data_IF_990085718668
#
_entry.id   IF_990085718668
#
_cell.length_a   1.000
_cell.length_b   1.000
_cell.length_c   1.000
_cell.angle_alpha   90.00
_cell.angle_beta   90.00
_cell.angle_gamma   90.00
#
_symmetry.space_group_name_H-M   'P 1'
#
loop_
_entity.id
_entity.type
_entity.pdbx_description
1 polymer ?
#
# COMPACT_ATOMS: atom_id res chain seq x y z
N UNK A 1 -58.92 37.92 -7.60
CA UNK A 1 -57.63 37.63 -6.57
C UNK A 1 -56.65 38.04 -7.97
N UNK A 2 -55.82 39.23 -7.85
CA UNK A 2 -54.95 39.36 -8.72
C UNK A 2 -53.69 38.69 -8.64
N UNK A 3 -53.24 37.32 -9.60
CA UNK A 3 -52.06 37.15 -9.21
C UNK A 3 -51.16 38.00 -9.79
N UNK A 4 -50.37 38.30 -8.31
CA UNK A 4 -49.17 39.21 -8.67
C UNK A 4 -47.94 38.28 -9.45
N UNK A 5 -47.42 38.59 -10.57
CA UNK A 5 -46.25 38.28 -11.05
C UNK A 5 -45.02 37.73 -10.23
N UNK A 6 -45.02 36.94 -9.72
CA UNK A 6 -43.53 36.34 -8.87
C UNK A 6 -42.36 36.96 -9.97
N UNK A 7 -42.04 38.21 -9.22
CA UNK A 7 -40.65 38.58 -10.43
C UNK A 7 -39.82 37.29 -9.74
N UNK A 8 -39.06 36.94 -10.94
CA UNK A 8 -38.18 36.01 -11.37
C UNK A 8 -36.94 36.71 -10.66
N UNK A 9 -35.90 36.13 -9.83
CA UNK A 9 -34.74 36.76 -9.22
C UNK A 9 -33.83 36.96 -10.09
N UNK A 10 -33.38 37.91 -10.81
CA UNK A 10 -32.70 38.60 -11.37
C UNK A 10 -31.06 38.18 -10.93
N UNK A 11 -30.43 37.67 -11.93
CA UNK A 11 -28.96 37.02 -11.39
C UNK A 11 -28.16 38.50 -11.26
N UNK A 12 -27.15 38.46 -10.13
CA UNK A 12 -26.02 39.37 -10.15
C UNK A 12 -26.13 40.58 -11.09
N UNK A 13 -26.21 41.88 -11.56
CA UNK A 13 -26.30 42.05 -12.78
C UNK A 13 -24.89 42.51 -12.86
N UNK A 14 -23.88 42.46 -12.29
CA UNK A 14 -22.04 42.94 -12.38
C UNK A 14 -21.54 42.03 -12.66
N UNK A 15 -21.93 40.66 -13.36
CA UNK A 15 -20.84 39.40 -14.15
C UNK A 15 -21.52 38.73 -14.98
N UNK A 16 -22.05 39.40 -15.67
CA UNK A 16 -23.04 38.91 -17.37
C UNK A 16 -21.88 38.46 -18.08
N UNK A 17 -20.77 39.53 -18.28
CA UNK A 17 -19.61 39.59 -19.32
C UNK A 17 -18.38 38.89 -18.93
N UNK A 18 -18.33 38.21 -17.70
CA UNK A 18 -16.79 37.43 -17.56
C UNK A 18 -16.39 36.48 -18.65
N UNK A 19 -15.17 36.77 -18.99
CA UNK A 19 -14.17 35.87 -20.27
C UNK A 19 -14.01 35.78 -19.29
N UNK A 20 -14.52 33.64 -20.40
CA UNK A 20 -14.35 32.19 -19.79
C UNK A 20 -12.86 32.11 -19.51
N UNK A 21 -12.40 31.61 -18.86
CA UNK A 21 -11.11 31.04 -18.64
C UNK A 21 -9.70 29.76 -19.73
N UNK A 22 -11.26 29.33 -20.27
CA UNK A 22 -10.91 28.10 -20.95
C UNK A 22 -12.09 27.55 -21.69
N UNK A 23 -11.80 27.04 -22.93
CA UNK A 23 -12.99 26.81 -23.82
C UNK A 23 -13.69 25.42 -23.65
N UNK A 24 -13.12 24.73 -22.46
CA UNK A 24 -13.57 23.61 -21.55
C UNK A 24 -14.72 24.17 -20.37
N UNK A 25 -14.74 25.34 -20.14
CA UNK A 25 -15.54 26.09 -19.33
C UNK A 25 -16.68 26.59 -20.15
N UNK A 26 -18.14 26.09 -19.08
CA UNK A 26 -19.11 26.83 -19.80
C UNK A 26 -20.23 27.71 -18.92
N UNK A 27 -20.86 28.71 -18.65
CA UNK A 27 -21.75 28.71 -18.06
C UNK A 27 -22.95 27.99 -18.07
N UNK A 28 -23.28 27.68 -16.53
CA UNK A 28 -24.86 26.28 -16.57
C UNK A 28 -25.22 27.03 -15.79
N UNK A 29 -26.90 26.63 -15.33
CA UNK A 29 -28.05 26.87 -14.55
C UNK A 29 -28.12 25.66 -13.68
N UNK A 30 -27.88 25.49 -12.45
CA UNK A 30 -27.77 24.62 -11.55
C UNK A 30 -29.49 24.28 -11.34
N UNK A 31 -30.22 23.65 -11.08
CA UNK A 31 -31.76 23.42 -10.49
C UNK A 31 -31.42 23.53 -9.20
N UNK A 32 -30.48 23.54 -8.44
CA UNK A 32 -30.63 23.73 -6.77
C UNK A 32 -30.73 25.20 -6.50
N UNK A 33 -29.34 25.76 -7.77
CA UNK A 33 -29.62 26.90 -6.87
C UNK A 33 -29.81 28.06 -8.33
N UNK A 34 -30.99 28.21 -8.62
CA UNK A 34 -31.51 28.62 -10.16
C UNK A 34 -30.60 30.52 -10.30
N UNK A 35 -30.31 31.34 -8.54
CA UNK A 35 -30.42 32.36 -8.79
C UNK A 35 -28.91 32.48 -9.01
N UNK A 36 -27.68 31.26 -8.56
CA UNK A 36 -26.55 31.71 -8.83
C UNK A 36 -25.80 31.14 -9.95
N UNK A 37 -24.89 32.36 -10.44
CA UNK A 37 -23.99 32.39 -11.49
C UNK A 37 -23.24 30.82 -11.54
N UNK A 38 -23.36 29.88 -12.32
CA UNK A 38 -22.61 28.93 -12.33
C UNK A 38 -21.79 28.38 -13.58
N UNK A 39 -20.22 28.16 -12.96
CA UNK A 39 -19.38 28.10 -14.32
C UNK A 39 -18.70 26.04 -14.07
N UNK A 40 -19.43 25.68 -14.80
CA UNK A 40 -18.53 24.16 -15.32
C UNK A 40 -17.69 24.04 -16.00
N UNK A 41 -16.59 23.23 -15.52
CA UNK A 41 -15.70 22.70 -16.37
C UNK A 41 -16.01 21.05 -16.99
N UNK A 42 -15.86 20.60 -18.57
CA UNK A 42 -16.59 19.43 -18.69
C UNK A 42 -15.04 18.31 -19.11
N UNK A 43 -15.08 16.97 -19.54
CA UNK A 43 -14.16 16.34 -19.33
C UNK A 43 -13.79 16.54 -21.05
N UNK A 44 -14.69 16.70 -22.01
CA UNK A 44 -14.95 16.42 -23.43
C UNK A 44 -16.12 17.43 -24.01
N UNK A 45 -15.69 17.96 -25.29
CA UNK A 45 -16.43 18.84 -25.77
C UNK A 45 -17.94 18.25 -26.50
N UNK A 46 -17.51 16.53 -26.50
CA UNK A 46 -18.53 15.42 -27.26
C UNK A 46 -19.51 15.63 -26.56
N UNK A 47 -20.94 15.45 -27.44
CA UNK A 47 -22.17 15.25 -26.60
C UNK A 47 -22.36 13.96 -25.44
N UNK A 48 -21.60 13.11 -26.10
CA UNK A 48 -21.71 11.72 -25.65
C UNK A 48 -21.58 11.35 -23.99
N UNK A 49 -20.57 12.15 -23.02
CA UNK A 49 -19.90 11.79 -22.25
C UNK A 49 -19.64 13.63 -20.99
N UNK A 50 -20.54 14.39 -21.19
CA UNK A 50 -19.94 15.60 -20.54
C UNK A 50 -20.83 15.42 -19.20
N UNK A 51 -19.79 15.45 -18.49
CA UNK A 51 -19.15 15.29 -17.33
C UNK A 51 -18.88 16.43 -16.74
N UNK A 52 -19.41 17.20 -15.82
CA UNK A 52 -18.90 18.39 -15.02
C UNK A 52 -17.85 18.10 -13.81
N UNK A 53 -16.87 17.94 -13.84
CA UNK A 53 -15.84 17.67 -12.78
C UNK A 53 -15.20 18.49 -12.29
N UNK A 54 -15.45 19.87 -12.63
CA UNK A 54 -15.53 21.06 -12.22
C UNK A 54 -16.42 21.99 -12.00
N UNK A 55 -17.05 22.83 -10.54
CA UNK A 55 -18.05 23.84 -11.36
C UNK A 55 -17.83 24.99 -9.80
N UNK A 56 -18.15 26.15 -10.10
CA UNK A 56 -17.91 27.57 -9.33
C UNK A 56 -19.38 27.85 -9.13
N UNK A 57 -19.82 28.30 -8.00
CA UNK A 57 -21.17 28.69 -8.33
C UNK A 57 -20.78 30.27 -7.11
N UNK A 58 -21.40 31.52 -7.88
CA UNK A 58 -21.39 32.39 -7.12
C UNK A 58 -22.74 32.79 -6.72
N UNK A 59 -22.99 33.30 -5.62
CA UNK A 59 -24.28 33.87 -4.87
C UNK A 59 -24.30 34.92 -4.58
N UNK A 60 -24.90 35.26 -4.04
CA UNK A 60 -25.02 36.74 -2.98
C UNK A 60 -24.60 35.57 -1.43
N UNK A 61 -23.46 36.87 -0.88
CA UNK A 61 -23.30 36.31 0.55
C UNK A 61 -24.10 36.82 1.50
N UNK A 62 -24.81 35.47 2.36
CA UNK A 62 -25.77 35.80 3.39
C UNK A 62 -25.21 36.21 5.07
N UNK A 63 -24.05 36.54 5.08
CA UNK A 63 -23.42 37.19 6.13
C UNK A 63 -22.78 38.52 5.57
N UNK A 64 -23.92 39.47 5.73
CA UNK A 64 -23.40 40.80 5.68
C UNK A 64 -22.40 41.50 6.53
N UNK A 65 -20.78 41.38 6.32
CA UNK A 65 -19.70 42.45 6.91
C UNK A 65 -20.32 44.16 6.45
N UNK A 66 -20.50 44.43 7.40
CA UNK A 66 -20.64 46.01 7.54
C UNK A 66 -20.20 47.03 6.99
N UNK A 67 -19.01 46.58 5.61
CA UNK A 67 -17.90 47.16 5.48
C UNK A 67 -18.08 47.37 4.09
N UNK A 68 -19.07 46.75 2.91
CA UNK A 68 -18.67 46.78 1.72
C UNK A 68 -20.17 46.58 1.27
N UNK A 69 -20.62 47.05 -0.06
CA UNK A 69 -21.37 46.97 -0.78
C UNK A 69 -22.22 44.95 -1.41
N UNK A 70 -23.08 44.64 -0.88
CA UNK A 70 -23.23 43.19 -1.57
C UNK A 70 -21.44 42.51 -2.17
N UNK A 71 -21.28 41.78 -0.90
CA UNK A 71 -20.15 41.01 -1.35
C UNK A 71 -20.92 39.54 -1.73
N UNK A 72 -20.11 39.13 -3.08
CA UNK A 72 -20.45 37.69 -3.66
C UNK A 72 -20.05 36.54 -2.93
N UNK A 73 -20.09 35.42 -2.72
CA UNK A 73 -19.52 34.36 -2.30
C UNK A 73 -19.44 33.51 -3.79
N UNK A 74 -18.34 33.38 -3.59
CA UNK A 74 -17.57 32.22 -4.91
C UNK A 74 -17.41 30.97 -4.15
N UNK A 75 -17.77 29.82 -4.63
CA UNK A 75 -17.70 28.42 -3.57
C UNK A 75 -17.19 27.61 -5.22
N UNK A 76 -16.02 27.11 -4.89
CA UNK A 76 -15.32 25.97 -5.72
C UNK A 76 -15.74 24.57 -5.12
N UNK A 77 -16.04 23.92 -6.59
CA UNK A 77 -16.72 22.92 -6.30
C UNK A 77 -16.03 22.01 -7.09
N UNK A 78 -15.40 20.65 -7.12
CA UNK A 78 -14.66 19.52 -7.48
C UNK A 78 -15.41 18.06 -7.74
N UNK A 79 -15.85 17.13 -8.39
CA UNK A 79 -16.62 16.62 -8.20
C UNK A 79 -17.35 16.58 -7.23
N UNK A 80 -18.80 17.38 -7.05
CA UNK A 80 -19.31 17.85 -6.07
C UNK A 80 -18.83 17.49 -4.70
N UNK A 81 -17.96 18.22 -4.47
CA UNK A 81 -16.94 18.22 -3.23
C UNK A 81 -16.12 19.76 -3.25
N UNK A 82 -17.18 20.17 -2.33
CA UNK A 82 -16.57 21.79 -1.58
C UNK A 82 -15.21 21.82 -1.54
N UNK A 83 -14.40 22.73 -2.60
CA UNK A 83 -13.09 22.89 -2.07
C UNK A 83 -12.23 24.31 -1.72
N UNK A 84 -12.97 25.07 -2.01
CA UNK A 84 -12.47 26.44 -1.55
C UNK A 84 -14.04 27.22 -1.73
N UNK A 85 -13.55 28.64 -0.74
CA UNK A 85 -14.53 29.50 -1.02
C UNK A 85 -13.72 31.00 -1.05
N UNK A 86 -13.94 32.15 -1.64
CA UNK A 86 -13.94 33.38 -1.95
C UNK A 86 -14.85 34.17 -1.69
N UNK A 87 -14.69 35.23 -1.04
CA UNK A 87 -15.31 36.60 -1.01
C UNK A 87 -14.71 37.28 -2.72
N UNK A 88 -16.14 37.43 -3.18
CA UNK A 88 -15.72 38.20 -4.57
C UNK A 88 -16.39 39.65 -4.60
N UNK A 89 -16.03 40.55 -4.78
CA UNK A 89 -16.51 42.09 -4.64
C UNK A 89 -16.31 42.46 -6.23
N UNK A 90 -15.71 42.18 -6.98
CA UNK A 90 -15.47 42.97 -8.47
C UNK A 90 -15.64 41.73 -9.42
N UNK A 91 -15.47 41.77 -10.66
CA UNK A 91 -15.53 41.01 -11.72
C UNK A 91 -14.51 40.66 -11.78
N UNK A 92 -13.31 41.49 -11.74
CA UNK A 92 -11.63 41.05 -11.39
C UNK A 92 -11.13 39.78 -10.55
N UNK A 93 -12.03 39.67 -9.27
CA UNK A 93 -11.84 38.75 -8.34
C UNK A 93 -12.75 37.72 -8.92
N UNK A 94 -13.40 37.68 -8.95
CA UNK A 94 -14.63 36.43 -10.06
C UNK A 94 -13.61 35.98 -10.95
N UNK A 95 -12.78 36.31 -12.16
CA UNK A 95 -12.48 36.16 -12.91
C UNK A 95 -11.02 35.39 -12.40
N UNK A 96 -10.26 36.05 -11.42
CA UNK A 96 -9.17 35.21 -10.82
C UNK A 96 -9.56 33.87 -9.76
N UNK A 97 -10.81 34.19 -9.32
CA UNK A 97 -11.13 32.79 -8.66
C UNK A 97 -11.25 31.67 -9.81
N UNK A 98 -12.12 32.09 -10.88
CA UNK A 98 -12.13 30.91 -12.29
C UNK A 98 -11.03 30.69 -13.01
N UNK A 99 -9.88 31.72 -12.99
CA UNK A 99 -8.58 30.72 -13.84
C UNK A 99 -7.90 30.05 -12.02
N UNK A 100 -8.13 30.34 -10.99
CA UNK A 100 -7.73 29.34 -9.98
C UNK A 100 -8.19 28.00 -9.67
N UNK A 101 -9.67 28.11 -9.99
CA UNK A 101 -10.61 27.10 -10.05
C UNK A 101 -9.70 25.82 -11.47
N UNK A 102 -9.70 27.10 -12.71
CA UNK A 102 -9.38 26.15 -13.95
C UNK A 102 -7.84 25.20 -14.00
N UNK A 103 -6.40 25.74 -12.98
CA UNK A 103 -5.92 25.58 -12.61
C UNK A 103 -5.87 24.71 -11.88
N UNK A 104 -6.77 23.89 -11.22
CA UNK A 104 -6.66 22.68 -10.29
C UNK A 104 -6.54 21.71 -10.68
N UNK A 105 -5.59 20.55 -10.66
CA UNK A 105 -5.70 19.60 -10.92
C UNK A 105 -5.99 18.47 -10.24
N UNK A 106 -7.01 18.17 -10.87
CA UNK A 106 -7.57 16.76 -10.24
C UNK A 106 -6.91 15.54 -9.87
N UNK A 107 -7.07 14.94 -8.92
CA UNK A 107 -7.12 13.41 -8.78
C UNK A 107 -7.17 12.34 -9.56
N UNK A 108 -6.58 11.59 -10.13
CA UNK A 108 -7.16 10.66 -11.14
C UNK A 108 -7.95 9.61 -10.94
N UNK A 109 -7.33 9.25 -9.48
CA UNK A 109 -8.44 8.23 -8.14
C UNK A 109 -6.91 6.86 -8.15
N UNK A 110 -7.91 5.75 -8.24
CA UNK A 110 -7.12 4.65 -7.78
C UNK A 110 -7.33 3.96 -8.97
N UNK A 111 -7.91 4.06 -10.37
CA UNK A 111 -7.52 3.51 -11.11
C UNK A 111 -7.80 2.25 -11.44
N UNK A 112 -8.63 0.87 -10.54
CA UNK A 112 -8.72 -0.01 -10.49
C UNK A 112 -9.95 -0.41 -10.27
N UNK A 113 -11.01 -0.98 -10.05
CA UNK A 113 -12.02 -1.50 -9.87
C UNK A 113 -12.00 -2.44 -8.82
N UNK A 114 -12.51 -1.71 -7.07
CA UNK A 114 -12.51 -2.76 -6.35
C UNK A 114 -13.04 -3.96 -6.23
N UNK A 115 -12.44 -5.18 -5.06
CA UNK A 115 -12.91 -6.36 -5.19
C UNK A 115 -14.68 -6.23 -4.78
N UNK A 116 -14.57 -5.24 -3.49
CA UNK A 116 -15.83 -5.62 -2.64
C UNK A 116 -16.11 -4.15 -3.06
N UNK A 117 -17.59 -4.24 -3.11
CA UNK A 117 -18.61 -3.19 -3.72
C UNK A 117 -18.66 -2.17 -2.59
N UNK A 118 -18.26 -0.67 -2.60
CA UNK A 118 -18.38 0.51 -1.57
C UNK A 118 -16.90 0.23 -0.84
N UNK A 119 -15.90 -0.30 -1.65
CA UNK A 119 -14.71 0.18 -0.88
C UNK A 119 -14.02 1.33 -1.41
N UNK A 120 -14.46 1.58 -2.68
CA UNK A 120 -14.26 3.04 -3.39
C UNK A 120 -15.38 3.34 -4.04
N UNK A 121 -15.84 4.76 -3.93
CA UNK A 121 -16.44 5.62 -4.24
C UNK A 121 -16.50 5.39 -6.07
N UNK A 122 -17.41 5.57 -7.19
CA UNK A 122 -17.59 5.62 -8.36
C UNK A 122 -17.38 6.88 -8.83
N UNK A 123 -16.76 7.67 -9.70
CA UNK A 123 -17.15 8.58 -10.60
C UNK A 123 -16.79 8.29 -11.81
N UNK A 124 -18.19 8.67 -12.47
CA UNK A 124 -17.88 7.98 -14.19
C UNK A 124 -17.54 6.93 -14.48
N UNK A 125 -16.19 6.41 -15.25
CA UNK A 125 -15.23 5.38 -15.30
C UNK A 125 -14.01 4.95 -13.94
N UNK A 126 -14.19 6.51 -13.51
CA UNK A 126 -13.00 6.12 -12.67
C UNK A 126 -13.40 5.84 -11.11
N UNK A 127 -12.46 4.95 -9.98
CA UNK A 127 -12.83 4.83 -8.88
C UNK A 127 -11.44 5.25 -7.86
N UNK A 128 -12.38 5.93 -6.80
CA UNK A 128 -11.95 6.84 -5.50
C UNK A 128 -11.98 6.24 -4.73
N UNK A 129 -11.14 6.68 -3.54
CA UNK A 129 -11.17 6.53 -1.77
C UNK A 129 -12.27 7.44 -1.32
N UNK A 130 -13.22 6.79 -0.48
CA UNK A 130 -13.85 7.32 0.16
C UNK A 130 -13.85 8.80 0.31
N UNK A 131 -12.36 9.42 1.12
CA UNK A 131 -11.77 10.16 1.98
C UNK A 131 -10.87 10.66 0.39
N UNK A 132 -11.33 11.15 -0.62
CA UNK A 132 -10.27 11.34 -1.80
C UNK A 132 -10.29 12.59 -1.44
N UNK A 133 -8.84 13.52 -1.37
CA UNK A 133 -8.92 14.63 -1.29
C UNK A 133 -9.21 15.60 -3.09
N UNK A 134 -9.11 15.07 -3.60
CA UNK A 134 -10.23 15.68 -5.04
C UNK A 134 -9.39 16.21 -5.81
N UNK A 135 -8.38 17.59 -5.44
CA UNK A 135 -7.44 17.75 -5.77
C UNK A 135 -5.90 17.35 -5.84
N UNK A 136 -4.91 17.50 -6.47
CA UNK A 136 -3.53 16.93 -6.58
C UNK A 136 -2.79 18.01 -7.20
N UNK A 137 -1.25 18.53 -6.47
CA UNK A 137 -0.43 19.18 -6.53
C UNK A 137 0.14 18.99 -8.04
N UNK A 138 -0.10 17.63 -8.87
CA UNK A 138 0.93 17.47 -9.93
C UNK A 138 -0.16 16.47 -11.36
N UNK A 139 -1.69 16.23 -10.54
CA UNK A 139 -2.15 15.60 -11.16
C UNK A 139 -2.16 14.03 -10.90
N UNK A 140 -1.19 13.95 -10.07
CA UNK A 140 -1.10 12.35 -9.29
C UNK A 140 -2.18 12.16 -8.38
N UNK A 141 -2.21 10.48 -8.46
CA UNK A 141 -3.11 10.08 -6.87
C UNK A 141 -2.89 10.81 -5.82
N UNK A 142 -3.54 10.91 -5.02
CA UNK A 142 -3.87 11.83 -3.53
C UNK A 142 -3.28 10.25 -3.04
N UNK A 143 -2.59 10.55 -1.60
CA UNK A 143 -2.11 9.33 -1.08
C UNK A 143 -3.14 8.69 -0.66
N UNK A 144 -4.18 9.07 0.03
CA UNK A 144 -5.23 8.17 -0.28
C UNK A 144 -6.03 6.96 -0.98
N UNK A 145 -6.07 7.99 -2.14
CA UNK A 145 -6.70 6.96 -3.48
C UNK A 145 -4.80 5.61 -4.00
N UNK A 146 -3.83 6.75 -3.84
CA UNK A 146 -2.99 5.42 -3.98
C UNK A 146 -2.32 4.17 -2.90
N UNK A 147 -3.21 4.55 -1.47
CA UNK A 147 -2.93 3.55 -0.84
C UNK A 147 -4.15 2.33 -0.93
N UNK A 148 -5.48 3.15 -1.33
CA UNK A 148 -6.66 2.26 -1.72
C UNK A 148 -6.58 1.23 -2.86
N UNK A 149 -5.29 1.83 -4.03
CA UNK A 149 -5.07 0.80 -4.98
C UNK A 149 -4.17 0.20 -3.87
N UNK A 150 -3.14 -0.28 -3.74
CA UNK A 150 -2.53 -0.76 -3.06
C UNK A 150 -3.11 -2.00 -2.41
N UNK A 151 -4.21 -1.14 -1.52
CA UNK A 151 -5.07 -2.32 -1.03
C UNK A 151 -5.98 -3.42 -1.93
N UNK A 152 -6.60 -2.80 -2.54
CA UNK A 152 -7.32 -3.38 -3.78
C UNK A 152 -6.48 -4.51 -4.44
N UNK A 153 -5.36 -4.14 -4.80
CA UNK A 153 -4.04 -5.32 -5.64
C UNK A 153 -3.84 -6.16 -4.38
N UNK A 154 -3.47 -5.97 -3.19
CA UNK A 154 -3.35 -7.00 -2.06
C UNK A 154 -4.34 -7.70 -1.82
N UNK A 155 -5.47 -7.60 -2.01
CA UNK A 155 -6.79 -8.02 -1.73
C UNK A 155 -6.75 -9.46 -3.05
N UNK A 156 -7.05 -8.66 -4.60
CA UNK A 156 -7.26 -9.24 -5.43
C UNK A 156 -5.81 -10.51 -5.52
N UNK A 157 -4.61 -10.14 -5.38
CA UNK A 157 -3.45 -11.43 -4.69
C UNK A 157 -4.04 -12.26 -3.94
N UNK A 158 -4.52 -11.42 -2.76
CA UNK A 158 -4.96 -13.14 -1.79
C UNK A 158 -5.65 -13.98 -2.55
N UNK A 159 -6.83 -13.24 -2.99
CA UNK A 159 -7.90 -14.24 -3.39
C UNK A 159 -7.17 -15.19 -5.19
N UNK A 160 -6.20 -14.72 -5.51
CA UNK A 160 -5.83 -15.22 -6.46
C UNK A 160 -5.08 -16.64 -5.90
N UNK A 161 -4.04 -16.48 -4.64
CA UNK A 161 -3.27 -17.17 -4.12
C UNK A 161 -3.89 -17.98 -3.01
N UNK A 162 -5.31 -17.82 -2.56
CA UNK A 162 -6.07 -19.02 -2.21
C UNK A 162 -6.69 -20.02 -3.20
N UNK A 163 -5.96 -20.00 -4.58
CA UNK A 163 -6.57 -21.23 -4.82
C UNK A 163 -5.36 -22.22 -5.07
N UNK A 164 -4.04 -22.17 -4.21
CA UNK A 164 -3.57 -23.33 -3.94
C UNK A 164 -3.99 -24.36 -2.75
N UNK A 165 -4.55 -25.21 -4.16
CA UNK A 165 -5.74 -26.19 -2.89
C UNK A 165 -4.88 -26.89 -1.96
N UNK A 166 -5.86 -27.54 -0.94
CA UNK A 166 -5.29 -27.93 0.00
C UNK A 166 -4.57 -29.36 -0.06
N UNK A 167 -4.97 -29.88 -1.24
CA UNK A 167 -4.09 -30.91 -1.47
C UNK A 167 -3.18 -30.43 -2.12
N UNK A 168 -2.69 -29.19 -3.03
CA UNK A 168 -1.32 -29.50 -3.48
C UNK A 168 -0.65 -28.51 -2.03
N UNK A 169 -0.79 -27.80 -0.85
CA UNK A 169 -0.34 -28.01 0.57
C UNK A 169 0.17 -28.70 0.82
N UNK A 170 -0.52 -29.87 0.98
CA UNK A 170 -0.88 -31.74 1.84
C UNK A 170 0.54 -32.06 1.01
N UNK A 171 0.48 -32.02 -0.33
CA UNK A 171 1.45 -32.87 -1.61
C UNK A 171 2.88 -31.96 -0.75
N UNK A 172 2.97 -30.41 -0.83
CA UNK A 172 4.26 -30.19 0.02
C UNK A 172 5.11 -30.60 0.72
N UNK A 173 3.62 -30.80 1.65
CA UNK A 173 4.73 -31.25 3.57
C UNK A 173 4.69 -32.86 3.14
N UNK A 174 4.45 -33.53 2.49
CA UNK A 174 4.21 -34.55 2.34
C UNK A 174 5.90 -35.16 1.52
N UNK A 175 6.22 -34.59 1.03
CA UNK A 175 6.99 -34.06 -0.11
C UNK A 175 8.55 -34.30 0.75
N UNK A 176 8.05 -33.08 1.59
CA UNK A 176 9.63 -32.78 2.09
C UNK A 176 9.66 -33.35 3.48
N UNK A 177 8.29 -34.08 4.05
CA UNK A 177 8.26 -35.36 5.22
C UNK A 177 9.55 -36.84 4.96
N UNK A 178 8.97 -36.78 3.23
CA UNK A 178 9.72 -37.71 2.64
C UNK A 178 11.20 -37.58 2.40
N UNK A 179 11.92 -35.99 2.24
CA UNK A 179 12.92 -35.93 2.01
C UNK A 179 13.79 -35.79 3.28
N UNK A 180 13.21 -35.00 4.30
CA UNK A 180 13.80 -35.29 5.42
C UNK A 180 13.65 -36.87 6.26
N UNK A 181 12.81 -37.73 5.88
CA UNK A 181 13.32 -39.34 6.26
C UNK A 181 14.35 -39.82 5.51
N UNK A 182 14.05 -39.54 4.43
CA UNK A 182 15.62 -40.11 3.43
C UNK A 182 17.07 -39.55 3.82
N UNK A 183 17.13 -38.44 4.35
CA UNK A 183 18.49 -37.69 4.83
C UNK A 183 18.46 -38.43 6.73
N UNK A 184 17.56 -38.82 7.26
CA UNK A 184 17.65 -39.52 8.04
C UNK A 184 18.14 -41.11 8.34
N UNK A 185 17.71 -41.35 7.41
CA UNK A 185 18.05 -42.52 7.15
C UNK A 185 19.34 -42.56 6.80
N UNK A 186 19.77 -42.08 5.80
CA UNK A 186 21.22 -41.81 5.40
C UNK A 186 22.26 -41.52 6.24
N UNK A 187 22.17 -40.88 7.36
CA UNK A 187 22.62 -40.23 8.39
C UNK A 187 22.77 -41.64 9.38
N UNK A 188 21.86 -42.24 9.84
CA UNK A 188 21.76 -43.83 10.64
C UNK A 188 22.19 -44.44 10.02
N UNK A 189 22.32 -44.75 8.49
CA UNK A 189 23.81 -45.89 8.20
C UNK A 189 24.81 -45.36 8.20
N UNK A 190 25.15 -44.12 7.69
CA UNK A 190 26.61 -43.37 7.81
C UNK A 190 27.20 -43.61 9.43
N UNK A 191 26.41 -43.48 10.16
CA UNK A 191 26.40 -43.22 11.85
C UNK A 191 27.04 -45.05 11.81
N UNK A 192 26.47 -46.07 11.62
CA UNK A 192 26.54 -47.58 11.55
C UNK A 192 27.53 -47.53 10.98
N UNK A 193 27.59 -47.28 9.55
CA UNK A 193 29.28 -47.58 9.28
C UNK A 193 30.49 -47.00 9.83
N UNK A 194 30.39 -45.47 10.77
CA UNK A 194 31.31 -44.81 11.30
C UNK A 194 31.73 -45.63 12.46
N UNK A 195 30.49 -46.68 13.55
CA UNK A 195 30.77 -47.71 14.77
C UNK A 195 31.71 -48.41 14.01
N UNK A 196 31.29 -49.46 13.26
CA UNK A 196 31.72 -50.23 12.64
C UNK A 196 33.55 -50.13 12.62
N UNK A 197 33.61 -49.29 11.58
CA UNK A 197 34.80 -48.66 11.36
C UNK A 197 35.49 -48.35 12.95
N UNK A 198 34.77 -47.95 13.72
CA UNK A 198 35.50 -47.84 14.72
C UNK A 198 36.15 -49.17 15.76
N UNK A 199 34.95 -49.67 15.67
CA UNK A 199 35.32 -50.93 16.36
C UNK A 199 36.34 -51.86 15.89
N UNK A 200 36.78 -51.53 14.10
CA UNK A 200 37.23 -52.46 13.88
C UNK A 200 39.25 -51.81 13.61
N UNK A 201 38.94 -50.95 14.57
CA UNK A 201 40.60 -49.82 14.55
C UNK A 201 40.87 -50.77 15.83
N UNK A 202 41.83 -51.22 15.19
CA UNK A 202 42.56 -52.15 16.59
C UNK A 202 43.80 -51.14 17.50
N UNK A 203 43.64 -51.02 19.10
CA UNK A 203 44.38 -49.87 19.41
C UNK A 203 46.22 -49.80 19.02
N UNK A 204 46.21 -51.26 18.90
CA UNK A 204 48.01 -51.36 18.24
C UNK A 204 48.04 -50.25 17.03
N UNK A 205 47.23 -49.96 16.11
CA UNK A 205 47.32 -49.14 14.66
C UNK A 205 47.74 -47.68 15.12
N UNK A 206 47.35 -47.19 16.66
CA UNK A 206 47.18 -45.75 17.32
C UNK A 206 49.41 -46.06 17.34
N UNK A 207 49.47 -46.87 18.55
CA UNK A 207 50.51 -46.90 18.84
C UNK A 207 51.69 -47.05 17.96
N UNK A 208 51.60 -47.91 16.97
CA UNK A 208 52.59 -48.30 15.56
C UNK A 208 52.55 -46.76 14.98
N UNK A 209 51.68 -45.92 14.59
CA UNK A 209 51.56 -44.69 14.11
C UNK A 209 52.23 -43.73 14.57
N UNK A 210 52.31 -43.85 16.25
CA UNK A 210 52.85 -42.98 17.03
C UNK A 210 54.59 -43.12 17.89
N UNK A 211 55.16 -44.15 17.19
CA UNK A 211 55.57 -44.86 17.78
C UNK A 211 57.15 -43.80 17.45
N UNK A 212 57.22 -42.74 16.37
CA UNK A 212 58.22 -41.68 15.51
C UNK A 212 58.27 -40.47 16.95
N UNK A 213 56.82 -40.57 17.38
CA UNK A 213 56.95 -39.47 18.43
C UNK A 213 57.83 -38.84 19.43
N UNK A 214 58.52 -38.18 19.98
CA UNK A 214 59.17 -37.84 21.49
C UNK A 214 57.62 -38.52 22.34
N UNK A 215 58.62 -38.97 23.52
CA UNK A 215 57.53 -39.62 24.85
C UNK A 215 56.26 -38.55 25.04
N UNK A 216 57.17 -37.31 25.37
CA UNK A 216 55.86 -36.75 25.94
C UNK A 216 54.85 -36.20 24.55
N UNK A 217 54.79 -36.42 23.45
CA UNK A 217 54.30 -36.46 22.28
C UNK A 217 52.94 -37.54 22.40
N UNK A 218 53.58 -38.71 22.69
CA UNK A 218 53.30 -40.05 22.56
C UNK A 218 52.19 -39.99 23.59
N UNK A 219 52.56 -39.24 25.06
CA UNK A 219 51.63 -39.61 25.66
C UNK A 219 50.59 -38.90 25.65
N UNK A 220 50.70 -37.63 25.17
CA UNK A 220 49.69 -36.58 24.88
C UNK A 220 48.18 -37.25 23.89
N UNK A 221 48.81 -37.92 22.92
CA UNK A 221 48.32 -37.93 22.02
C UNK A 221 46.97 -39.26 22.29
N UNK A 222 47.97 -40.39 23.15
CA UNK A 222 47.51 -41.16 24.06
C UNK A 222 46.29 -41.34 24.94
N UNK A 223 46.18 -40.05 25.96
CA UNK A 223 45.39 -39.22 26.63
C UNK A 223 43.96 -38.86 25.93
N UNK A 224 44.91 -37.56 24.86
CA UNK A 224 43.38 -37.59 24.00
C UNK A 224 42.23 -38.58 23.35
N UNK A 225 43.63 -39.75 22.55
CA UNK A 225 42.57 -40.64 21.86
C UNK A 225 41.94 -41.42 22.82
N UNK A 226 42.50 -41.86 24.25
CA UNK A 226 41.22 -42.55 25.47
C UNK A 226 40.03 -41.72 25.62
N UNK A 227 40.78 -40.42 25.83
CA UNK A 227 39.21 -39.26 26.22
C UNK A 227 38.73 -39.50 25.08
N UNK A 228 38.43 -39.41 23.69
CA UNK A 228 37.90 -39.26 22.67
C UNK A 228 37.13 -40.69 22.65
N UNK A 229 38.01 -41.86 22.78
CA UNK A 229 37.36 -42.88 22.89
C UNK A 229 36.16 -43.68 23.92
N UNK A 230 36.76 -42.85 25.19
CA UNK A 230 35.79 -43.07 26.42
C UNK A 230 33.99 -41.89 26.33
N UNK A 231 34.34 -40.84 25.46
CA UNK A 231 33.27 -40.13 24.91
C UNK A 231 32.67 -40.72 23.41
N UNK A 232 32.99 -41.34 22.77
CA UNK A 232 32.21 -42.39 22.04
C UNK A 232 31.54 -43.41 22.37
N UNK A 233 32.35 -44.17 23.23
CA UNK A 233 31.51 -45.32 23.65
C UNK A 233 30.37 -45.45 24.23
N UNK A 234 30.08 -44.53 25.64
CA UNK A 234 29.11 -43.80 26.56
C UNK A 234 27.92 -42.94 25.73
N UNK A 235 28.35 -42.89 24.89
CA UNK A 235 27.15 -41.53 23.87
C UNK A 235 27.12 -40.57 24.36
N UNK A 236 26.78 -39.48 24.29
CA UNK A 236 27.45 -37.89 24.84
C UNK A 236 25.97 -37.85 25.45
N UNK A 237 25.97 -37.99 27.13
CA UNK A 237 25.22 -37.26 28.10
C UNK A 237 25.65 -36.07 28.34
N UNK A 238 25.15 -34.87 27.84
CA UNK A 238 25.29 -33.19 28.57
C UNK A 238 25.32 -33.21 29.21
N UNK A 239 26.30 -33.19 30.34
CA UNK A 239 26.59 -33.09 31.71
C UNK A 239 26.92 -31.71 31.97
N UNK A 240 27.21 -30.88 32.76
CA UNK A 240 27.90 -29.98 33.19
C UNK A 240 29.69 -30.20 33.10
N UNK A 241 29.49 -31.52 33.29
CA UNK A 241 31.33 -31.84 33.47
C UNK A 241 31.12 -31.93 32.17
N UNK A 242 30.65 -31.73 31.13
CA UNK A 242 31.69 -31.94 29.58
C UNK A 242 31.56 -30.48 29.15
N UNK A 243 31.32 -29.59 29.24
CA UNK A 243 31.41 -28.13 29.27
C UNK A 243 32.57 -27.84 29.73
N UNK A 244 33.27 -27.63 31.02
CA UNK A 244 34.20 -27.59 31.59
C UNK A 244 35.69 -28.87 31.22
N UNK A 245 35.07 -30.17 30.65
CA UNK A 245 36.22 -30.75 29.68
C UNK A 245 37.15 -30.32 29.08
N UNK A 246 36.50 -29.42 27.72
CA UNK A 246 36.94 -29.12 26.79
C UNK A 246 37.91 -27.75 26.95
N UNK A 247 37.35 -26.93 27.68
CA UNK A 247 38.24 -25.88 28.48
C UNK A 247 39.51 -26.08 29.28
N UNK A 248 40.04 -27.34 29.49
CA UNK A 248 40.79 -27.91 30.82
C UNK A 248 42.16 -28.80 29.75
N UNK A 249 41.81 -28.71 28.30
CA UNK A 249 42.56 -28.72 27.58
C UNK A 249 43.35 -27.88 26.87
N UNK A 250 43.02 -26.65 26.97
CA UNK A 250 43.79 -24.98 26.12
C UNK A 250 44.57 -24.92 27.51
#
# INVERSE_FOLDING_TARGET
MDVCPKETPQPPKLLRDIILPSPLCSKVVLPSEPTALCFAWHTSSEPGDLRVMKHVTISACTEATAAQEDPLLCTVFCRGIKTDELLVNNECDAAEALKKADGLKLCPGCGIEPVVSGQCVKFGAAHFAKNCQVTSLEGKPCLRCKYTRKLVQNQMYRLKKRSTSFKQRLARKSLELFRTKRKLTKARRSLEDLRIMNQNIASSTLDERIEGLPSKQRLAVKTCFDAASRKSTRGMVYDQLWFWSVYSCA
#
